data_IF_619325751056
#
_entry.id   IF_619325751056
#
_cell.length_a   1.000
_cell.length_b   1.000
_cell.length_c   1.000
_cell.angle_alpha   90.00
_cell.angle_beta   90.00
_cell.angle_gamma   90.00
#
_symmetry.space_group_name_H-M   'P 1'
#
loop_
_entity.id
_entity.type
_entity.pdbx_description
1 polymer ?
#
# COMPACT_ATOMS: atom_id res chain seq x y z
N UNK A 1 40.83 -50.92 -52.79
CA UNK A 1 42.09 -49.82 -52.32
C UNK A 1 41.55 -48.86 -52.87
N UNK A 2 41.44 -47.77 -51.42
CA UNK A 2 41.11 -46.28 -51.44
C UNK A 2 41.84 -45.71 -50.27
N UNK A 3 42.81 -45.21 -50.53
CA UNK A 3 43.53 -44.04 -49.39
C UNK A 3 43.45 -42.99 -49.49
N UNK A 4 43.07 -42.11 -47.89
CA UNK A 4 42.94 -41.01 -47.55
C UNK A 4 42.73 -39.51 -48.10
N UNK A 5 42.14 -38.83 -48.28
CA UNK A 5 42.32 -37.72 -47.28
C UNK A 5 41.56 -36.32 -47.42
N UNK A 6 41.64 -35.35 -46.04
CA UNK A 6 40.88 -34.62 -45.89
C UNK A 6 39.46 -34.57 -45.01
N UNK A 7 39.23 -33.79 -44.22
CA UNK A 7 40.02 -32.42 -43.56
C UNK A 7 38.89 -32.08 -42.19
N UNK A 8 39.26 -31.59 -41.30
CA UNK A 8 38.19 -30.89 -39.79
C UNK A 8 37.21 -30.47 -40.16
N UNK A 9 36.66 -30.46 -39.53
CA UNK A 9 35.19 -29.28 -38.83
C UNK A 9 34.86 -29.82 -37.07
N UNK A 10 35.54 -28.25 -36.61
CA UNK A 10 35.02 -27.93 -35.33
C UNK A 10 33.92 -28.06 -34.58
N UNK A 11 33.82 -29.15 -33.86
CA UNK A 11 32.52 -29.05 -33.01
C UNK A 11 32.86 -28.61 -31.30
N UNK A 12 31.98 -27.10 -31.12
CA UNK A 12 31.67 -26.47 -30.30
C UNK A 12 31.40 -27.32 -29.14
N UNK A 13 31.81 -27.73 -28.64
CA UNK A 13 30.70 -28.46 -27.06
C UNK A 13 30.12 -27.40 -26.05
N UNK A 14 28.86 -26.88 -26.80
CA UNK A 14 27.90 -26.76 -25.75
C UNK A 14 27.69 -27.48 -24.57
N UNK A 15 28.34 -26.40 -23.05
CA UNK A 15 27.97 -26.41 -22.18
C UNK A 15 26.61 -26.15 -21.99
N UNK A 16 25.80 -26.95 -21.38
CA UNK A 16 24.32 -26.25 -21.21
C UNK A 16 24.32 -25.98 -19.78
N UNK A 17 24.20 -25.22 -19.28
CA UNK A 17 24.12 -24.44 -17.87
C UNK A 17 22.34 -25.29 -17.53
N UNK A 18 22.81 -25.59 -16.39
CA UNK A 18 21.40 -26.19 -15.58
C UNK A 18 20.75 -24.87 -15.67
N UNK A 19 19.26 -25.07 -15.55
CA UNK A 19 18.39 -24.33 -15.43
C UNK A 19 17.67 -24.60 -14.07
N UNK A 20 17.59 -24.47 -12.68
CA UNK A 20 16.91 -24.75 -11.72
C UNK A 20 17.53 -23.96 -10.37
N UNK A 21 16.42 -23.32 -9.62
CA UNK A 21 16.88 -22.53 -8.16
C UNK A 21 15.99 -21.77 -7.83
N UNK A 22 15.00 -21.70 -7.57
CA UNK A 22 13.80 -21.14 -6.27
C UNK A 22 14.66 -20.77 -5.94
N UNK A 23 14.78 -19.26 -5.43
CA UNK A 23 15.20 -18.59 -4.95
C UNK A 23 15.22 -18.81 -3.32
N UNK A 24 16.70 -19.31 -2.93
CA UNK A 24 16.78 -19.82 -1.38
C UNK A 24 16.38 -17.96 -0.96
N UNK A 25 15.71 -18.02 -0.01
CA UNK A 25 14.90 -16.72 0.53
C UNK A 25 16.02 -16.51 1.38
N UNK A 26 16.93 -15.60 1.40
CA UNK A 26 18.40 -15.32 2.64
C UNK A 26 17.42 -15.16 3.86
N UNK A 27 18.54 -15.53 4.56
CA UNK A 27 18.64 -15.79 6.25
C UNK A 27 17.84 -14.23 7.20
N UNK A 28 17.98 -12.94 6.40
CA UNK A 28 17.68 -11.66 6.46
C UNK A 28 16.06 -11.56 6.38
N UNK A 29 15.86 -12.05 4.91
CA UNK A 29 14.35 -12.39 4.73
C UNK A 29 13.28 -12.97 5.39
N UNK A 30 13.98 -14.54 5.66
CA UNK A 30 13.36 -14.96 6.31
C UNK A 30 13.39 -14.50 8.52
N UNK A 31 13.93 -13.46 8.59
CA UNK A 31 14.02 -12.53 9.78
C UNK A 31 12.88 -11.64 9.88
N UNK A 32 12.51 -10.80 8.44
CA UNK A 32 11.77 -10.41 8.40
C UNK A 32 10.19 -10.56 8.14
N UNK A 33 10.32 -11.50 7.58
CA UNK A 33 8.80 -12.73 7.43
C UNK A 33 8.69 -12.71 8.30
N UNK A 34 9.32 -13.60 9.68
CA UNK A 34 8.74 -13.93 10.89
C UNK A 34 8.45 -12.27 11.80
N UNK A 35 8.97 -11.53 11.63
CA UNK A 35 8.41 -10.49 12.31
C UNK A 35 6.64 -9.65 11.68
N UNK A 36 6.69 -9.80 10.55
CA UNK A 36 5.42 -9.63 9.73
C UNK A 36 4.34 -10.63 9.66
N UNK A 37 4.84 -11.71 10.47
CA UNK A 37 4.04 -13.03 10.57
C UNK A 37 3.66 -12.75 11.87
N UNK A 38 4.41 -12.32 12.76
CA UNK A 38 3.94 -12.28 14.50
C UNK A 38 4.06 -10.69 14.31
N UNK A 39 3.64 -9.31 13.99
CA UNK A 39 4.04 -7.88 14.56
C UNK A 39 3.78 -7.33 15.98
N UNK A 40 3.12 -8.09 16.66
CA UNK A 40 3.09 -7.97 18.12
C UNK A 40 3.36 -8.82 18.87
N UNK A 41 4.46 -9.90 18.42
CA UNK A 41 5.35 -10.87 19.24
C UNK A 41 6.90 -10.08 19.23
N UNK A 42 7.49 -9.80 19.76
CA UNK A 42 8.49 -9.15 19.91
C UNK A 42 10.28 -10.09 19.70
N UNK A 43 9.44 -11.41 20.00
CA UNK A 43 10.39 -12.88 20.00
C UNK A 43 11.63 -12.51 18.24
N UNK A 44 10.11 -12.44 17.00
CA UNK A 44 11.43 -12.52 16.05
C UNK A 44 12.20 -11.48 16.03
N UNK A 45 11.42 -10.09 16.58
CA UNK A 45 12.26 -9.01 16.38
C UNK A 45 13.57 -8.49 17.14
N UNK A 46 13.33 -9.48 18.26
CA UNK A 46 14.75 -9.06 19.12
C UNK A 46 15.71 -10.21 18.88
N UNK A 47 15.40 -11.61 18.07
CA UNK A 47 16.56 -12.90 17.77
C UNK A 47 16.69 -11.77 16.52
N UNK A 48 16.03 -11.46 15.59
CA UNK A 48 17.21 -10.71 14.31
C UNK A 48 17.82 -9.70 14.64
N UNK A 49 17.34 -9.10 15.44
CA UNK A 49 18.52 -7.96 16.49
C UNK A 49 19.83 -8.44 16.87
N UNK A 50 19.58 -9.23 17.41
CA UNK A 50 21.17 -10.47 17.65
C UNK A 50 21.60 -10.97 16.90
N UNK A 51 20.72 -11.58 15.81
CA UNK A 51 22.03 -11.77 14.68
C UNK A 51 22.23 -10.83 13.56
N UNK A 52 21.50 -9.64 13.51
CA UNK A 52 22.87 -8.79 13.36
C UNK A 52 23.62 -7.97 14.55
N UNK A 53 23.94 -8.05 15.51
CA UNK A 53 25.04 -7.69 16.68
C UNK A 53 25.78 -8.96 16.50
N UNK A 54 25.63 -9.58 16.36
CA UNK A 54 26.83 -10.54 16.16
C UNK A 54 27.68 -10.02 14.89
N UNK A 55 27.18 -9.35 14.11
CA UNK A 55 27.56 -8.93 12.51
C UNK A 55 27.99 -7.39 12.70
N UNK A 56 27.86 -7.06 14.16
CA UNK A 56 27.96 -5.23 14.40
C UNK A 56 27.25 -4.72 13.11
N UNK A 57 26.23 -4.75 12.43
CA UNK A 57 25.24 -3.95 11.76
C UNK A 57 24.04 -3.07 12.21
N UNK A 58 24.29 -1.77 12.06
CA UNK A 58 23.81 -0.94 12.68
C UNK A 58 22.22 -1.25 12.70
N UNK A 59 20.96 -2.04 12.04
CA UNK A 59 20.22 -2.65 11.87
C UNK A 59 19.58 -3.34 13.50
N UNK A 60 20.40 -3.75 14.14
CA UNK A 60 20.08 -4.23 15.50
C UNK A 60 19.79 -3.35 16.49
N UNK A 61 20.75 -2.27 17.04
CA UNK A 61 20.05 -1.19 17.55
C UNK A 61 18.77 -0.63 17.28
N UNK A 62 18.65 -0.80 16.14
CA UNK A 62 17.01 -0.05 15.77
C UNK A 62 15.54 -0.74 16.12
N UNK A 63 15.45 -2.38 15.81
CA UNK A 63 15.04 -2.86 16.09
C UNK A 63 14.95 -3.19 17.66
N UNK A 64 15.77 -2.76 18.48
CA UNK A 64 15.43 -2.58 19.70
C UNK A 64 14.77 -1.38 19.88
N UNK A 65 15.49 -0.29 19.64
CA UNK A 65 14.67 0.82 20.09
C UNK A 65 13.34 1.21 19.06
N UNK A 66 12.70 0.66 18.32
CA UNK A 66 11.42 0.39 17.87
C UNK A 66 10.79 -0.44 18.82
N UNK A 67 11.12 -1.44 19.71
CA UNK A 67 10.28 -2.42 20.88
C UNK A 67 10.04 -1.11 21.78
N UNK A 68 11.64 -0.10 22.34
CA UNK A 68 11.06 0.81 23.02
C UNK A 68 9.98 1.58 22.79
N UNK A 69 9.83 2.17 21.68
CA UNK A 69 9.39 2.86 20.68
C UNK A 69 7.77 3.00 21.42
N UNK A 70 7.57 1.78 20.66
CA UNK A 70 5.80 0.96 21.05
C UNK A 70 5.46 1.08 22.50
N UNK A 71 6.56 0.72 23.05
CA UNK A 71 6.29 0.56 24.72
C UNK A 71 6.10 1.68 25.07
N UNK A 72 7.05 3.12 25.07
CA UNK A 72 7.05 4.49 25.51
C UNK A 72 6.35 5.55 24.49
N UNK A 73 5.96 5.38 23.58
CA UNK A 73 5.43 6.52 22.87
C UNK A 73 6.94 7.06 22.52
N UNK A 74 7.79 7.03 22.84
CA UNK A 74 8.92 7.75 22.44
C UNK A 74 9.94 7.19 20.74
N UNK A 75 9.72 8.28 19.74
CA UNK A 75 10.26 7.78 18.58
C UNK A 75 11.10 8.65 18.71
N UNK A 76 12.05 9.36 19.52
CA UNK A 76 13.44 10.08 19.27
C UNK A 76 14.35 9.60 18.99
N UNK A 77 15.08 8.19 19.65
CA UNK A 77 15.68 7.57 19.44
C UNK A 77 15.41 6.64 18.45
N UNK A 78 14.68 6.53 17.88
CA UNK A 78 14.43 5.45 16.41
C UNK A 78 14.49 5.79 15.35
N UNK A 79 14.20 7.74 15.68
CA UNK A 79 14.31 8.48 14.27
C UNK A 79 15.89 8.88 14.16
N UNK A 80 16.46 8.49 15.28
CA UNK A 80 17.94 9.22 15.40
C UNK A 80 18.96 7.69 14.29
N UNK A 81 18.42 6.28 14.95
CA UNK A 81 18.81 5.61 14.34
C UNK A 81 18.35 5.24 13.11
N UNK A 82 17.39 5.44 12.53
CA UNK A 82 17.10 4.92 11.27
C UNK A 82 17.71 6.15 10.23
N UNK A 83 18.19 6.99 10.61
CA UNK A 83 19.20 7.45 9.97
C UNK A 83 20.44 6.91 9.02
N UNK A 84 20.49 6.88 7.64
CA UNK A 84 21.68 5.79 7.07
C UNK A 84 21.13 4.80 6.63
N UNK A 85 19.58 3.90 7.31
CA UNK A 85 19.23 2.73 7.04
C UNK A 85 18.45 2.95 5.86
N UNK A 86 18.15 1.73 4.98
CA UNK A 86 17.29 1.31 3.92
C UNK A 86 15.86 1.82 4.81
N UNK A 87 15.27 2.76 4.00
CA UNK A 87 13.68 3.22 4.54
C UNK A 87 12.78 2.08 4.16
N UNK A 88 12.85 1.30 3.27
CA UNK A 88 12.09 0.30 2.71
C UNK A 88 12.37 -0.93 4.09
N UNK A 89 13.67 -1.07 4.60
CA UNK A 89 13.44 -2.31 5.23
C UNK A 89 13.42 -1.72 6.97
N UNK A 90 12.90 -0.57 7.41
CA UNK A 90 12.72 0.06 8.24
C UNK A 90 11.44 0.00 8.47
N UNK A 91 10.36 0.66 6.94
CA UNK A 91 8.80 0.22 6.89
C UNK A 91 8.46 -1.15 6.82
N UNK A 92 8.96 -1.91 6.36
CA UNK A 92 9.04 -3.25 6.63
C UNK A 92 8.75 -3.79 7.75
N UNK A 93 9.90 -3.52 9.04
CA UNK A 93 9.77 -4.23 10.49
C UNK A 93 9.58 -3.35 10.64
N UNK A 94 8.91 -1.76 11.01
CA UNK A 94 8.26 -1.35 11.83
C UNK A 94 6.95 -1.44 12.27
N UNK A 95 5.80 -1.08 12.84
CA UNK A 95 4.77 -0.98 13.22
C UNK A 95 4.21 0.82 12.65
N UNK A 96 3.04 0.85 12.63
CA UNK A 96 2.77 1.92 12.12
C UNK A 96 2.81 2.72 13.47
N UNK A 97 3.30 4.34 13.26
CA UNK A 97 3.23 5.11 12.31
C UNK A 97 4.19 5.28 11.57
N UNK A 98 5.78 4.40 12.32
CA UNK A 98 6.46 4.38 11.58
C UNK A 98 6.75 4.02 10.01
N UNK A 99 6.59 2.50 9.86
CA UNK A 99 6.11 1.59 9.01
C UNK A 99 5.06 0.95 8.88
N UNK A 100 4.59 0.08 8.04
CA UNK A 100 3.57 -0.98 7.76
C UNK A 100 3.29 -2.36 8.06
N UNK A 101 4.26 -2.48 9.53
CA UNK A 101 3.92 -3.72 10.07
C UNK A 101 2.58 -3.84 11.03
N UNK A 102 1.81 -3.96 10.42
CA UNK A 102 0.48 -3.89 11.25
C UNK A 102 -0.10 -5.63 12.05
N UNK A 103 -0.51 -5.07 13.13
CA UNK A 103 -0.99 -5.97 14.40
C UNK A 103 -2.20 -6.17 14.17
N UNK A 104 -3.07 -5.34 13.90
CA UNK A 104 -4.36 -4.98 14.34
C UNK A 104 -5.16 -4.93 13.37
N UNK A 105 -5.02 -4.93 12.03
CA UNK A 105 -5.23 -4.69 10.82
C UNK A 105 -4.87 -6.32 10.05
N UNK A 106 -6.40 -6.68 10.22
CA UNK A 106 -6.02 -8.40 9.19
C UNK A 106 -6.28 -8.01 7.69
N UNK A 107 -5.09 -7.64 7.07
CA UNK A 107 -5.13 -8.37 5.73
C UNK A 107 -5.86 -9.67 4.98
N UNK A 108 -6.51 -9.61 4.84
CA UNK A 108 -7.26 -10.95 3.86
C UNK A 108 -7.16 -10.78 2.45
N UNK A 109 -7.17 -11.79 1.99
CA UNK A 109 -7.04 -11.85 0.45
C UNK A 109 -5.83 -11.48 -0.41
N UNK A 110 -4.56 -11.49 0.68
CA UNK A 110 -3.12 -10.80 -0.12
C UNK A 110 -3.01 -11.48 -1.65
N UNK A 111 -2.04 -11.08 -2.13
CA UNK A 111 -1.22 -11.33 -3.44
C UNK A 111 -0.65 -12.53 -3.48
N UNK A 112 0.19 -12.82 -4.31
CA UNK A 112 1.65 -13.77 -4.10
C UNK A 112 2.83 -12.86 -3.34
N UNK A 113 4.12 -13.34 -2.87
CA UNK A 113 5.04 -12.77 -2.49
C UNK A 113 5.49 -12.16 -3.57
N UNK A 114 5.72 -10.68 -3.83
CA UNK A 114 6.59 -10.35 -5.03
C UNK A 114 8.11 -10.20 -4.32
N UNK A 115 8.60 -9.36 -5.19
CA UNK A 115 10.56 -9.21 -4.95
C UNK A 115 10.63 -7.84 -5.71
N UNK A 116 12.09 -6.92 -4.93
CA UNK A 116 12.07 -5.82 -5.57
C UNK A 116 12.14 -5.57 -7.39
N UNK A 117 12.39 -7.01 -7.75
CA UNK A 117 11.86 -6.90 -9.45
C UNK A 117 10.94 -6.77 -9.61
N UNK A 118 10.03 -7.41 -9.30
CA UNK A 118 8.98 -7.67 -9.58
C UNK A 118 7.67 -5.85 -9.12
N UNK A 119 8.08 -5.32 -8.02
CA UNK A 119 7.85 -4.03 -7.92
C UNK A 119 8.62 -2.77 -8.94
N UNK A 120 9.74 -3.07 -9.63
CA UNK A 120 10.79 -2.22 -10.03
C UNK A 120 10.38 -1.88 -11.65
N UNK A 121 9.77 -3.73 -11.98
CA UNK A 121 8.76 -3.62 -13.10
C UNK A 121 7.47 -2.99 -13.31
N UNK A 122 6.87 -2.57 -12.37
CA UNK A 122 5.63 -1.83 -12.58
C UNK A 122 5.83 -0.41 -11.80
N UNK A 123 6.96 0.05 -11.48
CA UNK A 123 7.74 1.32 -11.44
C UNK A 123 8.00 1.68 -12.89
N UNK A 124 8.96 0.43 -13.85
CA UNK A 124 8.82 1.46 -14.92
C UNK A 124 7.81 1.23 -15.45
N UNK A 125 6.55 0.35 -15.51
CA UNK A 125 5.61 0.28 -16.51
C UNK A 125 4.69 2.05 -15.96
N UNK A 126 5.13 2.43 -14.66
CA UNK A 126 4.03 4.05 -14.31
C UNK A 126 4.92 4.84 -14.85
N UNK A 127 6.08 4.55 -15.03
CA UNK A 127 7.39 5.89 -15.26
C UNK A 127 7.49 6.37 -13.73
N UNK A 128 7.41 6.08 -12.82
CA UNK A 128 7.60 6.23 -11.32
C UNK A 128 8.17 5.73 -10.51
N UNK A 129 8.78 6.38 -9.43
CA UNK A 129 9.28 5.29 -8.19
C UNK A 129 8.10 5.95 -7.18
N UNK A 130 8.23 4.16 -6.29
CA UNK A 130 7.08 4.00 -5.29
C UNK A 130 7.78 5.01 -3.95
N UNK A 131 7.01 5.46 -2.96
CA UNK A 131 7.56 5.92 -1.59
C UNK A 131 8.20 4.38 -0.84
N UNK A 132 9.14 4.31 -0.40
CA UNK A 132 9.27 3.38 0.55
C UNK A 132 8.22 2.70 1.60
N UNK A 133 7.43 3.21 2.39
CA UNK A 133 6.46 2.91 2.96
C UNK A 133 5.39 1.64 1.79
N UNK A 134 5.58 1.78 0.84
CA UNK A 134 4.48 1.52 -0.49
C UNK A 134 5.24 0.40 -0.71
N UNK A 135 6.64 0.75 -1.15
CA UNK A 135 7.50 -0.33 -1.20
C UNK A 135 7.29 -1.73 -0.24
N UNK A 136 7.54 -1.27 0.74
CA UNK A 136 7.45 -2.30 2.08
C UNK A 136 6.01 -2.81 2.48
N UNK A 137 5.05 -2.09 1.78
CA UNK A 137 3.84 -2.56 1.85
C UNK A 137 3.13 -3.90 1.16
N UNK A 138 3.75 -3.70 -0.03
CA UNK A 138 3.90 -4.29 -1.42
C UNK A 138 4.82 -5.76 -1.13
N UNK A 139 6.59 -5.77 -0.69
CA UNK A 139 7.02 -6.51 -0.10
C UNK A 139 6.72 -7.67 0.74
N UNK A 140 5.39 -6.91 2.22
CA UNK A 140 4.76 -7.35 3.15
C UNK A 140 4.00 -8.05 2.62
N UNK A 141 2.86 -7.17 2.00
CA UNK A 141 1.42 -8.12 1.90
C UNK A 141 1.16 -8.16 0.69
N UNK A 142 1.45 -7.17 -0.44
CA UNK A 142 0.91 -7.36 -1.95
C UNK A 142 -0.32 -7.16 -1.74
N UNK A 143 -1.13 -6.13 -1.50
CA UNK A 143 -2.17 -5.52 -1.46
C UNK A 143 -2.65 -6.61 -0.69
N UNK A 144 -4.52 -6.51 -0.84
CA UNK A 144 -4.85 -7.25 0.19
C UNK A 144 -6.27 -6.74 0.78
N UNK A 145 -7.29 -7.20 1.59
CA UNK A 145 -8.63 -6.27 1.96
C UNK A 145 -8.94 -6.08 3.61
N UNK A 146 -8.61 -5.06 3.96
CA UNK A 146 -9.02 -4.56 5.44
C UNK A 146 -10.94 -4.67 5.54
N UNK A 147 -11.34 -5.96 6.00
CA UNK A 147 -13.01 -6.06 6.09
C UNK A 147 -13.49 -4.45 6.65
N UNK A 148 -14.78 -4.48 6.48
CA UNK A 148 -15.67 -3.00 6.59
C UNK A 148 -15.41 -3.02 8.12
N UNK A 149 -15.04 -2.02 8.58
CA UNK A 149 -15.43 -1.63 10.29
C UNK A 149 -15.69 -0.29 10.17
N UNK A 150 -16.99 0.18 11.42
CA UNK A 150 -17.42 -0.49 12.74
C UNK A 150 -18.26 -2.05 12.19
N UNK A 151 -17.71 -2.89 12.59
CA UNK A 151 -18.82 -3.90 13.21
C UNK A 151 -19.81 -3.16 14.12
N UNK A 152 -20.82 -3.26 14.20
CA UNK A 152 -22.01 -2.50 14.97
C UNK A 152 -22.90 -3.58 15.71
N UNK A 153 -22.69 -3.63 16.67
CA UNK A 153 -22.90 -4.72 17.93
C UNK A 153 -24.82 -4.06 18.02
N UNK A 154 -25.78 -4.75 17.31
CA UNK A 154 -27.47 -4.45 17.91
C UNK A 154 -27.46 -4.19 19.47
N UNK A 155 -28.47 -3.77 19.98
CA UNK A 155 -29.28 -4.46 21.09
C UNK A 155 -29.54 -5.66 21.49
N UNK A 156 -29.48 -6.52 20.58
CA UNK A 156 -30.17 -7.73 21.03
C UNK A 156 -28.58 -8.74 20.84
N UNK A 157 -27.24 -8.03 20.08
CA UNK A 157 -25.97 -8.83 19.85
C UNK A 157 -25.36 -9.40 18.83
N UNK A 158 -26.63 -8.59 17.60
CA UNK A 158 -26.26 -9.11 16.51
C UNK A 158 -25.17 -8.41 16.09
N UNK A 159 -23.98 -8.73 15.14
CA UNK A 159 -22.88 -7.60 14.49
C UNK A 159 -23.79 -7.63 13.50
N UNK A 160 -23.62 -6.40 12.79
CA UNK A 160 -24.30 -6.13 11.48
C UNK A 160 -22.78 -5.01 11.29
N UNK A 161 -22.53 -5.07 9.61
CA UNK A 161 -21.47 -4.25 8.59
C UNK A 161 -21.86 -2.61 8.98
N UNK A 162 -21.35 -1.78 9.13
CA UNK A 162 -22.07 -0.26 8.63
C UNK A 162 -21.90 0.07 6.83
N UNK A 163 -20.65 -0.91 6.13
CA UNK A 163 -20.16 -0.98 5.04
C UNK A 163 -20.43 -2.33 4.43
N UNK A 164 -21.00 -2.33 2.99
CA UNK A 164 -21.24 -3.87 2.58
C UNK A 164 -19.37 -4.36 2.01
N UNK A 165 -18.60 -3.07 2.03
CA UNK A 165 -17.33 -3.58 1.39
C UNK A 165 -16.20 -3.27 2.33
N UNK A 166 -15.34 -3.52 2.09
CA UNK A 166 -13.82 -2.93 3.06
C UNK A 166 -13.00 -2.29 2.34
N UNK A 167 -11.87 -1.88 2.89
CA UNK A 167 -10.72 -1.02 2.39
C UNK A 167 -9.88 -2.50 1.19
N UNK A 168 -9.58 -2.53 0.09
CA UNK A 168 -9.21 -2.71 -0.62
C UNK A 168 -7.80 -2.15 -1.02
N UNK A 169 -6.94 -3.21 -1.12
CA UNK A 169 -5.18 -2.94 -2.01
C UNK A 169 -4.92 -3.56 -2.81
N UNK A 170 -4.66 -2.82 -3.82
CA UNK A 170 -4.11 -3.37 -5.17
C UNK A 170 -2.82 -4.30 -4.86
N UNK A 171 -2.82 -5.07 -5.18
CA UNK A 171 -1.62 -6.17 -5.57
C UNK A 171 -0.68 -5.49 -7.03
N UNK A 172 0.67 -5.56 -6.58
CA UNK A 172 1.62 -4.76 -7.23
C UNK A 172 1.13 -4.93 -8.69
N UNK A 173 0.40 -6.15 -9.49
CA UNK A 173 0.47 -6.19 -10.72
C UNK A 173 -1.05 -5.20 -11.02
N UNK A 174 -1.84 -4.73 -10.36
CA UNK A 174 -2.94 -4.21 -10.26
C UNK A 174 -3.05 -2.70 -10.10
N UNK A 175 -1.61 -2.33 -9.76
CA UNK A 175 -1.12 -0.65 -9.41
C UNK A 175 -1.36 -0.42 -10.68
N UNK A 176 -1.65 1.04 -11.09
CA UNK A 176 -2.17 1.68 -12.52
C UNK A 176 -2.46 2.75 -12.03
N UNK A 177 -1.43 3.76 -13.53
CA UNK A 177 -1.79 5.41 -13.78
C UNK A 177 -3.56 4.74 -14.13
N UNK A 178 -4.39 6.34 -13.86
CA UNK A 178 -5.79 6.21 -13.68
C UNK A 178 -5.63 6.52 -15.12
N UNK A 179 -6.82 6.53 -16.14
CA UNK A 179 -6.82 6.59 -17.48
C UNK A 179 -8.13 7.63 -17.82
N UNK A 180 -7.72 8.74 -17.76
CA UNK A 180 -9.00 9.58 -18.21
C UNK A 180 -10.13 9.10 -19.35
N UNK A 181 -11.00 8.15 -19.63
CA UNK A 181 -12.05 7.99 -20.50
C UNK A 181 -12.14 9.63 -21.43
N UNK A 182 -12.51 9.44 -22.44
CA UNK A 182 -12.97 9.97 -23.70
C UNK A 182 -14.18 11.08 -23.49
N UNK A 183 -15.30 10.50 -22.76
CA UNK A 183 -16.35 10.77 -22.00
C UNK A 183 -16.75 11.51 -21.17
N UNK A 184 -15.42 11.51 -20.12
CA UNK A 184 -15.57 11.79 -18.60
C UNK A 184 -15.34 13.14 -18.41
N UNK A 185 -15.38 13.96 -19.27
CA UNK A 185 -15.37 15.53 -19.44
C UNK A 185 -16.68 16.55 -19.78
N UNK A 186 -17.79 15.63 -20.28
CA UNK A 186 -18.81 16.32 -20.54
C UNK A 186 -19.67 16.47 -19.97
N UNK A 187 -20.16 16.20 -18.93
CA UNK A 187 -21.19 16.50 -18.10
C UNK A 187 -21.51 17.91 -17.31
N UNK A 188 -20.12 18.39 -16.66
CA UNK A 188 -19.88 19.65 -16.08
C UNK A 188 -19.87 20.61 -16.88
N UNK A 189 -19.29 20.53 -18.52
CA UNK A 189 -18.99 21.45 -19.54
C UNK A 189 -20.56 22.50 -20.05
N UNK A 190 -21.50 21.99 -19.97
CA UNK A 190 -22.33 22.17 -19.79
C UNK A 190 -23.29 22.79 -18.34
N UNK A 191 -23.04 24.15 -18.05
CA UNK A 191 -24.41 24.96 -17.34
C UNK A 191 -24.43 25.00 -15.89
N UNK A 192 -23.46 23.29 -15.25
CA UNK A 192 -23.69 23.21 -13.84
C UNK A 192 -22.14 23.95 -12.78
N UNK A 193 -21.36 23.68 -13.61
CA UNK A 193 -20.19 24.48 -12.84
C UNK A 193 -19.81 25.55 -12.30
N UNK A 194 -20.30 26.48 -12.82
CA UNK A 194 -20.30 28.08 -12.29
C UNK A 194 -20.74 28.38 -10.52
N UNK A 195 -20.14 27.49 -10.02
CA UNK A 195 -20.36 27.26 -8.48
C UNK A 195 -19.01 27.00 -8.05
N UNK A 196 -18.11 26.10 -8.99
CA UNK A 196 -16.94 25.49 -8.53
C UNK A 196 -15.38 26.29 -8.52
N UNK A 197 -14.82 26.76 -7.76
CA UNK A 197 -13.53 26.99 -7.74
C UNK A 197 -12.47 26.33 -8.65
N UNK A 198 -11.48 27.63 -9.59
CA UNK A 198 -10.51 27.03 -10.93
C UNK A 198 -10.11 26.16 -10.02
N UNK A 199 -9.48 24.86 -11.21
CA UNK A 199 -8.47 24.28 -10.91
C UNK A 199 -6.92 24.82 -10.87
N UNK A 200 -6.50 24.69 -9.63
CA UNK A 200 -5.19 25.41 -9.84
C UNK A 200 -3.83 24.36 -10.82
N UNK A 201 -4.40 23.50 -11.15
CA UNK A 201 -3.77 22.71 -12.73
C UNK A 201 -4.65 21.39 -13.12
N UNK A 202 -4.32 21.41 -14.34
CA UNK A 202 -5.08 20.87 -15.03
C UNK A 202 -5.11 19.11 -14.41
N UNK A 203 -6.35 18.59 -15.07
CA UNK A 203 -6.50 17.66 -14.39
C UNK A 203 -5.53 16.00 -14.80
N UNK A 204 -5.28 16.03 -16.27
CA UNK A 204 -3.99 15.17 -16.26
C UNK A 204 -2.70 15.13 -15.65
N UNK A 205 -2.20 16.72 -15.60
CA UNK A 205 -0.80 16.93 -14.84
C UNK A 205 -1.07 16.16 -13.46
N UNK A 206 -2.29 16.57 -12.90
CA UNK A 206 -2.47 16.28 -11.20
C UNK A 206 -2.19 14.22 -11.14
N UNK A 207 -3.32 13.42 -11.93
CA UNK A 207 -2.95 12.39 -12.30
C UNK A 207 -1.55 11.95 -13.40
N UNK A 208 -0.60 12.65 -13.37
CA UNK A 208 0.71 12.00 -13.85
C UNK A 208 1.77 11.83 -12.73
N UNK A 209 0.78 12.21 -11.58
CA UNK A 209 1.60 12.62 -9.75
C UNK A 209 1.01 11.40 -8.96
N UNK A 210 0.40 10.41 -9.61
CA UNK A 210 -0.57 9.81 -8.74
C UNK A 210 -0.64 8.48 -9.57
N UNK A 211 -0.99 7.34 -8.62
CA UNK A 211 -1.72 6.00 -9.57
C UNK A 211 -2.48 5.70 -8.16
N UNK A 212 -3.02 4.75 -8.83
CA UNK A 212 -4.45 4.42 -8.14
C UNK A 212 -3.72 2.79 -7.12
N UNK A 213 -3.99 2.52 -5.74
CA UNK A 213 -3.14 1.84 -4.84
C UNK A 213 -4.43 1.11 -4.75
N UNK A 214 -5.78 1.36 -4.64
CA UNK A 214 -7.01 0.37 -3.93
C UNK A 214 -8.04 1.55 -4.07
N UNK A 215 -8.90 1.02 -3.50
CA UNK A 215 -11.00 1.57 -3.15
C UNK A 215 -11.09 1.43 -1.67
N UNK A 216 -11.56 2.67 -1.28
CA UNK A 216 -12.53 2.38 0.33
C UNK A 216 -13.68 1.71 0.47
N UNK A 217 -14.06 1.88 1.38
CA UNK A 217 -14.85 0.86 1.54
C UNK A 217 -16.31 1.30 0.82
N UNK A 218 -16.70 2.49 0.63
CA UNK A 218 -17.46 3.05 -0.45
C UNK A 218 -16.86 2.69 -1.57
N UNK A 219 -17.49 1.48 -2.43
CA UNK A 219 -17.54 1.23 -3.60
C UNK A 219 -16.65 2.38 -4.72
N UNK A 220 -17.36 3.43 -4.60
CA UNK A 220 -16.64 4.57 -5.61
C UNK A 220 -15.78 5.59 -5.56
N UNK A 221 -15.41 5.17 -3.64
CA UNK A 221 -13.61 6.18 -3.71
C UNK A 221 -12.48 5.18 -3.44
N UNK A 222 -12.26 5.55 -4.92
CA UNK A 222 -10.53 4.98 -5.23
C UNK A 222 -9.59 5.75 -4.41
N UNK A 223 -8.57 5.37 -4.34
CA UNK A 223 -7.08 5.03 -3.13
C UNK A 223 -5.99 5.43 -4.18
N UNK A 224 -5.79 6.97 -4.42
CA UNK A 224 -4.40 7.48 -5.01
C UNK A 224 -3.25 7.81 -4.11
N UNK A 225 -2.25 7.42 -4.53
CA UNK A 225 -0.78 7.51 -3.81
C UNK A 225 -0.05 8.21 -4.79
N UNK A 226 0.37 9.49 -4.31
CA UNK A 226 0.93 10.51 -4.62
C UNK A 226 2.80 9.76 -4.95
N UNK A 227 3.09 9.61 -6.03
CA UNK A 227 4.64 9.23 -6.51
C UNK A 227 5.47 10.29 -7.19
N UNK A 228 5.03 11.66 -7.33
CA UNK A 228 5.88 12.56 -7.84
C UNK A 228 5.72 13.84 -7.16
N UNK A 229 6.59 14.82 -7.04
CA UNK A 229 6.54 16.36 -6.99
C UNK A 229 5.73 16.53 -5.06
N UNK A 230 5.32 17.37 -5.24
CA UNK A 230 4.84 18.04 -3.61
C UNK A 230 3.67 16.90 -3.38
N UNK A 231 3.31 15.68 -4.02
CA UNK A 231 2.53 14.97 -3.29
C UNK A 231 2.98 13.63 -2.92
N UNK A 232 3.93 13.03 -3.46
CA UNK A 232 4.64 12.22 -3.08
C UNK A 232 4.62 11.46 -1.65
N UNK A 233 3.95 10.24 -1.60
CA UNK A 233 4.10 9.84 -0.46
C UNK A 233 2.32 10.13 0.41
N UNK A 234 1.54 10.99 -0.24
CA UNK A 234 0.16 11.42 0.22
C UNK A 234 -0.70 10.96 -0.38
N UNK A 235 -1.44 10.23 0.35
CA UNK A 235 -2.88 9.52 -0.04
C UNK A 235 -3.76 10.24 -0.07
N UNK A 236 -4.94 10.29 -1.16
CA UNK A 236 -6.12 11.07 -1.58
C UNK A 236 -6.95 10.02 -2.03
N UNK A 237 -8.30 10.53 -1.61
CA UNK A 237 -9.19 9.49 -1.80
C UNK A 237 -10.13 10.75 -2.78
N UNK A 238 -10.54 9.98 -4.20
CA UNK A 238 -11.24 10.27 -5.22
C UNK A 238 -12.76 9.67 -5.40
N UNK A 239 -14.26 10.20 -5.24
CA UNK A 239 -14.84 9.85 -5.49
C UNK A 239 -15.46 9.52 -6.62
N UNK A 240 -15.17 8.66 -7.53
CA UNK A 240 -15.34 8.41 -8.89
C UNK A 240 -16.91 8.15 -9.28
N UNK A 241 -18.04 8.21 -8.72
CA UNK A 241 -19.11 8.53 -8.57
C UNK A 241 -19.40 10.04 -9.39
N UNK A 242 -18.32 10.61 -8.90
CA UNK A 242 -18.76 11.86 -9.54
C UNK A 242 -17.71 12.14 -11.30
N UNK A 243 -18.18 12.93 -11.43
CA UNK A 243 -17.00 13.15 -12.78
C UNK A 243 -15.85 13.53 -12.19
N UNK A 244 -14.77 12.85 -12.76
CA UNK A 244 -13.40 13.02 -12.36
C UNK A 244 -12.52 14.30 -12.31
N UNK A 245 -13.45 15.09 -13.10
CA UNK A 245 -12.80 16.50 -12.71
C UNK A 245 -13.01 17.26 -11.04
N UNK A 246 -14.31 16.43 -10.68
CA UNK A 246 -14.97 16.91 -9.07
C UNK A 246 -13.93 15.87 -8.62
N UNK A 247 -13.82 14.85 -8.58
CA UNK A 247 -13.09 14.63 -7.75
C UNK A 247 -11.76 14.83 -7.60
N UNK A 248 -10.78 15.08 -8.49
CA UNK A 248 -9.93 15.32 -8.34
C UNK A 248 -9.64 16.90 -8.11
N UNK A 249 -10.72 17.94 -8.48
CA UNK A 249 -10.91 19.21 -7.73
C UNK A 249 -11.38 18.93 -5.97
N UNK A 250 -12.06 17.73 -5.78
CA UNK A 250 -11.95 17.99 -4.46
C UNK A 250 -11.12 17.48 -3.28
N UNK A 251 -9.94 16.52 -3.77
CA UNK A 251 -8.97 16.06 -3.57
C UNK A 251 -7.70 17.38 -3.86
N UNK A 252 -7.69 18.04 -4.85
CA UNK A 252 -6.66 19.67 -4.52
C UNK A 252 -7.26 20.20 -3.36
N UNK A 253 -8.81 20.35 -3.26
CA UNK A 253 -9.02 21.33 -2.34
C UNK A 253 -9.14 21.17 -0.70
N UNK A 254 -8.83 19.36 -0.41
CA UNK A 254 -8.82 18.94 0.96
C UNK A 254 -7.21 18.79 1.14
N UNK A 255 -6.99 19.13 2.61
CA UNK A 255 -5.92 18.02 2.94
C UNK A 255 -6.06 16.48 2.29
N UNK A 256 -4.95 16.07 2.38
CA UNK A 256 -4.59 14.33 1.91
C UNK A 256 -5.43 13.79 3.26
N UNK A 257 -5.70 12.60 2.83
CA UNK A 257 -6.39 11.80 3.91
C UNK A 257 -5.07 11.41 5.23
N UNK A 258 -4.31 11.02 4.60
CA UNK A 258 -2.69 10.40 5.55
C UNK A 258 -1.62 11.27 4.43
N UNK A 259 -0.64 11.51 5.39
CA UNK A 259 0.71 11.82 4.19
C UNK A 259 1.59 10.69 4.20
N UNK A 260 1.43 9.70 4.71
CA UNK A 260 2.07 8.31 4.31
C UNK A 260 1.06 7.01 4.34
N UNK A 261 1.50 6.09 3.65
CA UNK A 261 0.40 4.84 4.15
C UNK A 261 1.12 4.32 5.90
N UNK A 262 1.79 4.40 5.81
CA UNK A 262 2.03 4.20 7.83
C UNK A 262 1.00 4.68 8.29
N UNK A 263 1.07 5.64 8.46
CA UNK A 263 -0.06 6.45 9.34
C UNK A 263 -1.57 6.52 8.56
N UNK A 264 -1.70 6.29 7.30
CA UNK A 264 -3.10 5.69 7.01
C UNK A 264 -3.49 4.32 7.91
N UNK A 265 -2.64 3.29 7.85
CA UNK A 265 -2.40 2.39 8.78
C UNK A 265 -2.75 2.43 10.17
N UNK A 266 -2.04 3.14 10.64
CA UNK A 266 -2.31 3.66 12.12
C UNK A 266 -3.63 4.18 12.04
N UNK A 267 -4.45 5.43 11.34
CA UNK A 267 -5.60 5.48 11.41
C UNK A 267 -6.55 3.99 11.31
N UNK A 268 -5.91 3.26 10.96
CA UNK A 268 -7.03 1.60 10.42
C UNK A 268 -6.85 1.25 11.64
N UNK A 269 -5.71 1.59 12.56
CA UNK A 269 -5.50 0.14 13.91
C UNK A 269 -6.07 0.72 14.86
N UNK A 270 -6.45 2.39 14.89
CA UNK A 270 -6.90 3.10 16.23
C UNK A 270 -8.30 2.62 16.28
N UNK A 271 -8.69 1.98 18.00
CA UNK A 271 -10.17 1.72 18.01
C UNK A 271 -10.85 3.35 18.33
N UNK A 272 -9.94 4.39 18.89
CA UNK A 272 -10.79 5.25 19.07
C UNK A 272 -11.87 5.46 18.39
N UNK A 273 -11.69 5.64 16.65
CA UNK A 273 -12.50 6.02 15.39
C UNK A 273 -13.51 4.56 15.84
N UNK A 274 -13.16 3.57 15.67
CA UNK A 274 -13.80 2.33 16.18
C UNK A 274 -14.23 1.91 17.39
N UNK A 275 -15.14 3.41 18.35
CA UNK A 275 -16.09 2.91 19.27
C UNK A 275 -17.03 2.36 18.85
N UNK A 276 -17.39 1.14 19.57
CA UNK A 276 -18.56 0.12 19.91
C UNK A 276 -19.50 1.06 20.04
N UNK A 277 -20.34 1.92 18.86
CA UNK A 277 -20.80 3.52 19.14
C UNK A 277 -22.32 2.56 19.40
N UNK A 278 -22.82 2.52 20.53
CA UNK A 278 -24.12 2.41 21.25
C UNK A 278 -25.17 2.54 19.69
N UNK A 279 -26.00 1.31 19.67
CA UNK A 279 -26.53 1.61 18.56
C UNK A 279 -27.60 2.48 18.52
N UNK A 280 -27.55 3.48 18.82
CA UNK A 280 -28.83 4.80 19.69
C UNK A 280 -27.66 6.21 19.25
N UNK A 281 -26.43 5.93 19.13
CA UNK A 281 -25.52 7.78 18.66
C UNK A 281 -25.22 7.42 17.16
N UNK A 282 -25.64 6.46 16.36
CA UNK A 282 -25.58 6.41 15.43
C UNK A 282 -26.49 7.55 14.65
N UNK A 283 -25.61 9.08 13.71
CA UNK A 283 -26.94 9.89 12.67
C UNK A 283 -27.71 8.47 12.37
N UNK A 284 -29.12 8.71 12.08
CA UNK A 284 -29.90 7.87 10.91
C UNK A 284 -29.01 7.94 9.84
N UNK A 285 -28.93 6.72 9.09
CA UNK A 285 -28.98 6.20 7.91
C UNK A 285 -29.60 7.34 7.18
N UNK A 286 -29.00 8.51 6.70
CA UNK A 286 -29.42 9.53 5.34
C UNK A 286 -29.16 8.14 4.17
N UNK A 287 -30.56 7.37 3.92
CA UNK A 287 -30.53 6.89 3.27
C UNK A 287 -31.17 7.76 2.17
N UNK A 288 -30.27 8.34 1.24
CA UNK A 288 -30.40 8.92 0.23
C UNK A 288 -31.33 8.05 -0.42
N UNK A 289 -32.74 7.97 -0.66
CA UNK A 289 -33.30 7.04 -1.40
C UNK A 289 -33.12 6.76 -2.51
N UNK A 290 -33.12 6.06 -3.00
CA UNK A 290 -32.86 5.39 -4.70
C UNK A 290 -33.89 5.81 -5.32
N UNK A 291 -33.83 7.03 -6.04
CA UNK A 291 -34.56 7.25 -7.31
C UNK A 291 -34.38 6.61 -7.98
N UNK A 292 -35.44 5.52 -8.36
CA UNK A 292 -35.04 4.42 -9.46
C UNK A 292 -34.82 5.80 -10.62
N UNK A 293 -34.03 5.49 -11.28
CA UNK A 293 -33.80 5.62 -12.87
C UNK A 293 -34.60 4.66 -13.71
N UNK A 294 -35.40 4.63 -14.45
CA UNK A 294 -36.10 3.99 -15.20
C UNK A 294 -35.12 4.18 -16.64
N UNK A 295 -34.93 2.63 -17.34
CA UNK A 295 -34.27 2.49 -18.36
C UNK A 295 -33.51 3.52 -19.34
#
# INVERSE_FOLDING_TARGET
>A
MRSAASARAAGVGGRRHPRAGTAAVSEDEAFIRAIVDSPGDDTPRLVYADWLDDRADPRGPYLRAEREAVETGDIARLRELAAGLDPVWIARVSMPPVGVCVEHVELERRGPTVSRADIAAIESTISASFPPDYVAFLLNYNGGEVPAFPRVQTAEGEITRVFESGWVFASCGQVKRYQLRPDGFDLLSGQGAGHLLPLIEPVESWLTRHVVIGRGPDVIDWMFLGVDGADRGKLHFLDTSTEIEAGVRHAMNKPPRATSLAEFLASLSDPGWLGLVPGNELPPAEIRGGNEIPF
#
